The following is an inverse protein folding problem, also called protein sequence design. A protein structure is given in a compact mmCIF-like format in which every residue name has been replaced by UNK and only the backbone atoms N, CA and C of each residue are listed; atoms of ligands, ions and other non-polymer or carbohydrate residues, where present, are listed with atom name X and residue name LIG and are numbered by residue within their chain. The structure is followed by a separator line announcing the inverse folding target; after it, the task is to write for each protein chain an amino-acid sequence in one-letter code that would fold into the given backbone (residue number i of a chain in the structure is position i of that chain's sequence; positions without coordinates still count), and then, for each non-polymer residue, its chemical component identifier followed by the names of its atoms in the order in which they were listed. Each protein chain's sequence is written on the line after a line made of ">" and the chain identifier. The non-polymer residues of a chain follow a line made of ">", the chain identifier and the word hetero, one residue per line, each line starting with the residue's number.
data_IF_788003536718
#
_entry.id   IF_788003536718
#
_cell.length_a   1.000
_cell.length_b   1.000
_cell.length_c   1.000
_cell.angle_alpha   90.00
_cell.angle_beta   90.00
_cell.angle_gamma   90.00
#
_symmetry.space_group_name_H-M   'P 1'
#
loop_
_entity.id
_entity.type
_entity.pdbx_description
1 polymer ?
#
# COMPACT_ATOMS: atom_id res chain seq x y z
N UNK A 1 -6.92 5.29 -24.37
CA UNK A 1 -6.86 5.13 -22.54
C UNK A 1 -5.74 4.39 -22.00
N UNK A 2 -4.54 4.98 -21.55
CA UNK A 2 -3.65 4.23 -20.91
C UNK A 2 -4.45 3.62 -19.93
N UNK A 3 -4.31 1.89 -19.95
CA UNK A 3 -4.38 0.56 -18.67
C UNK A 3 -3.65 1.15 -17.98
N UNK A 4 -3.98 1.58 -16.64
CA UNK A 4 -3.00 1.66 -15.30
C UNK A 4 -3.27 0.42 -14.94
N UNK A 5 -2.16 -0.22 -14.92
CA UNK A 5 -2.25 -1.45 -13.80
C UNK A 5 -2.25 -1.57 -12.60
N UNK A 6 -3.07 -2.04 -11.83
CA UNK A 6 -3.53 -1.51 -10.44
C UNK A 6 -3.02 -3.44 -10.44
N UNK A 7 -2.62 -3.25 -8.93
CA UNK A 7 -1.76 -4.83 -7.83
C UNK A 7 -2.88 -4.38 -6.52
N UNK A 8 -2.57 -5.60 -5.87
CA UNK A 8 -3.42 -5.70 -4.58
C UNK A 8 -2.00 -5.73 -3.64
N UNK A 9 -2.38 -5.32 -2.72
CA UNK A 9 -1.06 -5.26 -1.58
C UNK A 9 -0.75 -5.87 -1.39
N UNK A 10 -1.33 -6.95 -1.03
CA UNK A 10 -0.84 -7.80 -0.47
C UNK A 10 -0.23 -9.22 -1.66
N UNK A 11 -0.48 -8.79 -2.98
CA UNK A 11 0.92 -9.37 -4.00
C UNK A 11 1.47 -9.00 -4.20
N UNK A 12 2.12 -7.86 -3.73
CA UNK A 12 3.22 -7.00 -3.33
C UNK A 12 4.30 -7.20 -1.76
N UNK A 13 3.33 -6.88 -0.69
CA UNK A 13 3.90 -7.12 0.79
C UNK A 13 3.26 -8.00 0.99
N UNK A 14 4.12 -9.23 2.01
CA UNK A 14 4.08 -9.87 2.79
C UNK A 14 3.05 -9.58 3.63
N UNK A 15 2.56 -10.60 4.37
CA UNK A 15 1.35 -10.78 5.55
C UNK A 15 2.43 -9.93 6.88
N UNK A 16 3.76 -10.33 6.78
CA UNK A 16 4.47 -9.81 8.62
C UNK A 16 4.86 -8.65 8.07
N UNK A 17 5.04 -8.10 6.69
CA UNK A 17 4.99 -6.22 6.40
C UNK A 17 4.08 -5.57 6.29
N UNK A 18 2.76 -6.11 6.21
CA UNK A 18 1.34 -5.60 6.06
C UNK A 18 0.98 -5.28 7.42
N UNK A 19 1.31 -6.25 8.12
CA UNK A 19 1.15 -6.21 9.77
C UNK A 19 2.30 -5.07 10.98
N UNK A 20 3.33 -5.37 10.05
CA UNK A 20 4.72 -4.54 10.74
C UNK A 20 4.45 -3.29 10.30
N UNK A 21 3.71 -2.91 9.19
CA UNK A 21 3.57 -1.55 8.73
C UNK A 21 2.34 -0.83 8.54
N UNK A 22 1.55 -1.67 9.21
CA UNK A 22 -0.06 -1.32 9.17
C UNK A 22 -0.64 0.09 9.00
N UNK A 23 0.26 0.85 10.07
CA UNK A 23 -0.45 2.48 10.59
C UNK A 23 0.61 3.38 8.99
N UNK A 24 1.42 2.83 8.74
CA UNK A 24 2.24 3.64 7.65
C UNK A 24 1.53 3.37 6.22
N UNK A 25 1.18 2.70 6.14
CA UNK A 25 0.25 2.12 5.36
C UNK A 25 -0.92 2.77 5.19
N UNK A 26 -1.57 2.81 5.97
CA UNK A 26 -3.09 3.13 6.52
C UNK A 26 -3.28 4.41 6.36
N UNK A 27 -1.88 5.11 6.74
CA UNK A 27 -1.38 6.52 6.38
C UNK A 27 -1.29 7.01 5.64
N UNK A 28 -0.48 6.20 5.13
CA UNK A 28 -0.46 6.95 3.20
C UNK A 28 -2.19 6.63 2.17
N UNK A 29 -2.38 5.71 2.47
CA UNK A 29 -3.74 4.91 2.07
C UNK A 29 -4.78 6.39 2.56
N UNK A 30 -4.84 7.18 3.66
CA UNK A 30 -5.65 7.94 4.01
C UNK A 30 -5.72 9.55 3.43
N UNK A 31 -4.15 9.56 3.45
CA UNK A 31 -3.32 10.72 2.68
C UNK A 31 -3.86 10.83 0.96
N UNK A 32 -3.63 9.78 0.37
CA UNK A 32 -3.90 9.53 -1.01
C UNK A 32 -5.31 9.46 -1.02
N UNK A 33 -5.94 9.37 -0.39
CA UNK A 33 -7.86 9.68 -0.16
C UNK A 33 -8.55 8.42 -1.21
N UNK A 34 -7.35 7.40 -0.51
CA UNK A 34 -7.76 5.68 -1.08
C UNK A 34 -8.72 4.95 0.18
N UNK A 35 -9.63 4.43 -0.88
CA UNK A 35 -10.55 3.67 -0.23
C UNK A 35 -10.33 2.39 0.09
N UNK A 36 -10.08 2.16 1.67
CA UNK A 36 -9.26 0.72 2.22
C UNK A 36 -10.36 0.69 3.06
N UNK A 37 -10.08 -0.92 3.65
CA UNK A 37 -10.45 -1.55 4.77
C UNK A 37 -9.35 -1.82 5.66
N UNK A 38 -9.98 -1.25 6.80
CA UNK A 38 -8.44 -1.04 8.30
C UNK A 38 -8.11 -2.83 8.34
N UNK A 39 -9.08 -3.84 7.98
CA UNK A 39 -8.93 -5.15 8.88
C UNK A 39 -8.21 -5.85 7.61
N UNK A 40 -8.16 -5.53 6.11
CA UNK A 40 -8.33 -6.38 4.83
C UNK A 40 -7.26 -5.44 4.34
N UNK A 41 -6.57 -5.06 4.78
CA UNK A 41 -5.18 -3.86 4.06
C UNK A 41 -4.91 -4.72 2.85
N UNK A 42 -4.83 -5.91 2.95
CA UNK A 42 -4.00 -6.86 1.37
C UNK A 42 -4.78 -6.94 0.45
N UNK A 43 -6.32 -6.40 1.19
CA UNK A 43 -6.59 -6.37 -0.39
C UNK A 43 -7.05 -4.77 -1.20
N UNK A 44 -6.23 -4.01 -0.76
CA UNK A 44 -6.45 -2.38 -1.16
C UNK A 44 -6.03 -2.98 -2.38
N UNK A 45 -6.37 -2.04 -3.40
CA UNK A 45 -5.33 -2.18 -4.90
C UNK A 45 -5.57 -0.43 -5.17
N UNK A 46 -4.10 -0.96 -5.53
CA UNK A 46 -3.83 0.32 -5.84
C UNK A 46 -2.57 0.36 -7.60
N UNK A 47 -2.29 1.76 -7.98
CA UNK A 47 -1.83 1.67 -8.98
C UNK A 47 0.11 1.43 -9.11
N UNK A 48 0.27 1.01 -9.59
CA UNK A 48 1.82 0.54 -9.90
C UNK A 48 2.87 1.82 -9.21
N UNK A 49 1.97 2.92 -9.65
CA UNK A 49 2.90 4.16 -9.12
C UNK A 49 2.87 4.45 -7.85
N UNK A 50 1.48 4.20 -7.36
CA UNK A 50 1.17 4.53 -5.69
C UNK A 50 1.92 2.91 -4.48
N UNK A 51 1.92 1.98 -5.19
CA UNK A 51 2.68 1.27 -4.71
C UNK A 51 4.10 1.51 -4.51
N UNK A 52 4.71 2.02 -5.65
CA UNK A 52 6.43 2.26 -5.28
C UNK A 52 6.75 3.43 -4.45
N UNK A 53 5.56 4.38 -4.65
CA UNK A 53 5.51 5.58 -3.61
C UNK A 53 5.51 4.83 -2.12
N UNK A 54 4.39 4.08 -1.75
CA UNK A 54 4.37 3.44 -0.44
C UNK A 54 5.33 2.35 -0.04
N UNK A 55 6.06 1.76 -0.81
CA UNK A 55 7.46 1.03 -0.63
C UNK A 55 8.58 1.90 -0.08
N UNK A 56 8.82 3.05 -1.20
CA UNK A 56 9.82 3.77 -0.75
C UNK A 56 9.50 4.78 0.86
N UNK A 57 8.31 4.96 0.90
CA UNK A 57 7.64 5.17 2.64
C UNK A 57 8.50 4.12 3.45
N UNK A 58 7.84 3.20 2.71
CA UNK A 58 8.14 2.26 4.09
C UNK A 58 9.50 1.66 4.17
N UNK A 59 10.38 1.52 3.38
CA UNK A 59 11.71 1.75 3.35
C UNK A 59 12.51 2.94 3.67
N UNK A 60 11.91 4.41 4.16
CA UNK A 60 12.67 5.37 4.97
C UNK A 60 12.38 5.34 6.34
N UNK A 61 11.28 4.27 6.54
CA UNK A 61 10.67 4.59 8.11
C UNK A 61 11.73 3.37 8.99
N UNK A 62 12.33 2.03 7.66
CA UNK A 62 13.50 1.42 8.56
C UNK A 62 14.56 2.07 8.40
N UNK A 63 14.68 2.95 8.02
CA UNK A 63 17.06 3.91 7.64
C UNK A 63 17.27 4.72 8.89
#
# INVERSE_FOLDING_TARGET
>A
MPMQLTYRLGDVLTPELLAQHAETIANFLVFEHIDFDPKQLAETQLTERKIRELLEDIAAEQG
#
